data_IF_240983466879
#
_entry.id   IF_240983466879
#
_cell.length_a   1.000
_cell.length_b   1.000
_cell.length_c   1.000
_cell.angle_alpha   90.00
_cell.angle_beta   90.00
_cell.angle_gamma   90.00
#
_symmetry.space_group_name_H-M   'P 1'
#
loop_
_entity.id
_entity.type
_entity.pdbx_description
1 polymer ?
#
# COMPACT_ATOMS: atom_id res chain seq x y z
N UNK A 1 -2.63 15.14 18.38
CA UNK A 1 -3.59 13.93 17.54
C UNK A 1 -4.59 14.55 16.40
N UNK A 2 -3.90 14.60 15.29
CA UNK A 2 -2.56 15.74 14.71
C UNK A 2 -3.31 16.42 13.32
N UNK A 3 -2.88 17.52 12.92
CA UNK A 3 -3.03 18.15 11.88
C UNK A 3 -2.76 17.63 10.53
N UNK A 4 -2.20 16.63 10.69
CA UNK A 4 -2.06 15.56 9.30
C UNK A 4 -3.61 14.78 9.07
N UNK A 5 -3.94 14.01 10.08
CA UNK A 5 -5.31 13.25 9.88
C UNK A 5 -6.48 14.62 9.52
N UNK A 6 -6.51 15.56 9.58
CA UNK A 6 -7.55 16.21 9.55
C UNK A 6 -7.41 16.87 8.08
N UNK A 7 -6.15 17.31 7.82
CA UNK A 7 -5.59 17.47 5.89
C UNK A 7 -5.92 16.08 5.43
N UNK A 8 -6.19 15.04 5.79
CA UNK A 8 -6.04 14.18 4.49
C UNK A 8 -7.20 13.31 4.95
N UNK A 9 -7.99 13.72 5.85
CA UNK A 9 -9.81 13.35 6.22
C UNK A 9 -10.49 14.67 5.05
N UNK A 10 -9.87 15.55 4.98
CA UNK A 10 -10.12 16.22 3.73
C UNK A 10 -9.88 16.23 1.89
N UNK A 11 -9.36 15.53 2.19
CA UNK A 11 -8.90 14.69 0.66
C UNK A 11 -9.29 13.77 0.09
N UNK A 12 -9.72 12.65 1.01
CA UNK A 12 -10.45 11.39 0.86
C UNK A 12 -10.18 10.86 2.84
N UNK A 13 -11.36 10.29 2.87
CA UNK A 13 -11.84 10.66 4.33
C UNK A 13 -10.89 9.02 4.80
N UNK A 14 -10.90 8.82 6.53
CA UNK A 14 -9.62 8.10 7.31
C UNK A 14 -9.47 6.52 6.70
N UNK A 15 -10.26 5.96 6.36
CA UNK A 15 -10.41 4.99 5.00
C UNK A 15 -9.38 4.56 4.01
N UNK A 16 -9.10 6.08 3.11
CA UNK A 16 -8.52 5.98 2.05
C UNK A 16 -6.94 6.36 2.81
N UNK A 17 -6.80 6.64 3.93
CA UNK A 17 -5.40 6.91 4.59
C UNK A 17 -5.29 5.96 4.77
N UNK A 18 -5.82 4.77 5.50
CA UNK A 18 -5.84 3.76 6.15
C UNK A 18 -5.27 2.27 4.89
N UNK A 19 -5.85 3.02 3.77
CA UNK A 19 -5.41 2.00 2.50
C UNK A 19 -3.95 2.40 2.06
N UNK A 20 -3.76 3.59 2.11
CA UNK A 20 -2.32 3.98 1.59
C UNK A 20 -0.84 3.67 2.80
N UNK A 21 -1.29 3.65 3.77
CA UNK A 21 -0.66 3.52 4.94
C UNK A 21 0.08 1.88 5.08
N UNK A 22 -1.30 1.60 5.42
CA UNK A 22 -1.01 -0.07 4.85
C UNK A 22 -0.81 -0.87 3.82
N UNK A 23 -1.08 -0.41 2.60
CA UNK A 23 0.58 -0.31 1.37
C UNK A 23 1.33 -0.28 1.91
N UNK A 24 1.84 1.27 1.93
CA UNK A 24 3.32 1.43 2.23
C UNK A 24 3.67 0.35 2.89
N UNK A 25 3.11 0.15 3.98
CA UNK A 25 4.02 -0.36 4.93
C UNK A 25 4.03 -2.28 4.64
N UNK A 26 3.36 -2.44 4.03
CA UNK A 26 3.20 -4.06 3.53
C UNK A 26 4.56 -4.23 2.07
N UNK A 27 4.69 -3.43 1.49
CA UNK A 27 5.64 -2.74 0.70
C UNK A 27 6.77 -3.14 1.32
N UNK A 28 7.33 -2.13 2.38
CA UNK A 28 8.40 -1.91 3.24
C UNK A 28 8.76 -3.34 3.91
N UNK A 29 8.00 -3.75 4.77
CA UNK A 29 7.43 -5.33 5.09
C UNK A 29 8.01 -6.34 4.34
N UNK A 30 7.88 -6.93 2.91
CA UNK A 30 7.84 -7.87 2.10
C UNK A 30 9.37 -7.51 1.66
N UNK A 31 9.29 -6.45 0.92
CA UNK A 31 11.07 -6.04 0.54
C UNK A 31 11.73 -6.42 1.51
N UNK A 32 11.82 -6.00 3.02
CA UNK A 32 12.77 -5.90 3.55
C UNK A 32 12.77 -8.10 3.91
N UNK A 33 11.78 -8.73 3.95
CA UNK A 33 11.36 -10.12 4.15
C UNK A 33 12.13 -10.84 2.69
N UNK A 34 11.63 -10.32 1.82
CA UNK A 34 12.86 -10.70 0.05
C UNK A 34 14.07 -10.69 0.51
N UNK A 35 14.60 -9.26 1.06
CA UNK A 35 16.21 -8.97 1.13
C UNK A 35 16.60 -9.82 1.88
N UNK A 36 16.00 -10.42 3.02
CA UNK A 36 16.49 -11.51 4.11
C UNK A 36 16.62 -12.62 3.70
N UNK A 37 16.06 -12.93 2.83
CA UNK A 37 15.94 -14.42 2.19
C UNK A 37 17.02 -14.42 1.16
N UNK A 38 17.82 -13.03 0.68
CA UNK A 38 19.21 -13.44 -0.31
C UNK A 38 18.82 -12.82 -1.21
N UNK A 39 17.38 -12.20 -2.32
CA UNK A 39 17.01 -11.83 -2.75
C UNK A 39 17.66 -10.24 -3.07
N UNK A 40 18.26 -9.96 -4.41
CA UNK A 40 18.99 -8.74 -4.30
C UNK A 40 17.54 -7.55 -4.69
N UNK A 41 17.74 -6.01 -3.94
CA UNK A 41 17.06 -5.33 -3.88
C UNK A 41 16.46 -4.49 -5.00
N UNK A 42 16.49 -4.89 -5.94
CA UNK A 42 15.75 -4.92 -7.16
C UNK A 42 14.51 -5.54 -7.69
N UNK A 43 15.22 -6.65 -6.94
CA UNK A 43 13.85 -7.86 -7.29
C UNK A 43 13.21 -7.77 -6.28
N UNK A 44 13.50 -7.80 -5.00
CA UNK A 44 12.89 -7.31 -3.55
C UNK A 44 11.94 -6.12 -3.49
N UNK A 45 12.42 -5.45 -4.26
CA UNK A 45 10.95 -4.12 -4.77
C UNK A 45 9.91 -4.28 -5.22
N UNK A 46 10.59 -4.70 -6.49
CA UNK A 46 9.51 -5.51 -7.91
C UNK A 46 8.48 -6.74 -7.01
N UNK A 47 8.87 -7.46 -6.41
CA UNK A 47 8.24 -8.46 -5.94
C UNK A 47 7.28 -7.80 -5.03
N UNK A 48 7.86 -7.20 -3.72
CA UNK A 48 7.18 -6.41 -2.90
C UNK A 48 6.24 -5.51 -3.21
N UNK A 49 5.84 -4.56 -4.57
CA UNK A 49 5.39 -3.85 -5.28
C UNK A 49 4.12 -4.64 -5.97
N UNK A 50 4.57 -5.51 -6.53
CA UNK A 50 3.72 -6.27 -7.18
C UNK A 50 2.60 -7.21 -6.10
N UNK A 51 3.19 -7.95 -5.24
CA UNK A 51 2.73 -8.84 -3.98
C UNK A 51 1.34 -7.48 -3.64
N UNK A 52 1.94 -6.46 -3.39
CA UNK A 52 1.04 -5.30 -2.53
C UNK A 52 0.31 -4.80 -3.25
N UNK A 53 0.50 -4.26 -5.00
CA UNK A 53 -1.22 -4.29 -5.79
C UNK A 53 -2.01 -5.28 -6.32
N UNK A 54 -1.30 -6.71 -6.14
CA UNK A 54 -2.36 -7.54 -6.22
C UNK A 54 -3.33 -7.71 -4.66
N UNK A 55 -2.61 -7.76 -3.12
CA UNK A 55 -3.23 -8.07 -2.36
C UNK A 55 -4.47 -6.69 -2.08
N UNK A 56 -4.11 -5.48 -2.54
CA UNK A 56 -5.22 -4.37 -2.76
C UNK A 56 -6.73 -4.42 -3.66
N UNK A 57 -6.01 -5.01 -4.86
CA UNK A 57 -7.14 -5.76 -5.67
C UNK A 57 -7.90 -6.68 -5.05
N UNK A 58 -7.47 -7.35 -4.30
CA UNK A 58 -8.20 -8.86 -3.70
C UNK A 58 -9.12 -8.81 -2.74
N UNK A 59 -8.41 -6.89 -1.67
CA UNK A 59 -9.42 -6.83 -0.79
C UNK A 59 -10.44 -6.38 -1.26
N UNK A 60 -10.26 -5.35 -2.23
CA UNK A 60 -11.80 -4.49 -2.91
C UNK A 60 -12.57 -5.39 -3.72
N UNK A 61 -12.42 -6.25 -3.96
CA UNK A 61 -13.01 -7.93 -4.60
C UNK A 61 -13.54 -8.83 -3.56
N UNK A 62 -12.82 -8.92 -2.42
CA UNK A 62 -13.32 -9.51 -1.46
C UNK A 62 -14.29 -8.36 -0.58
N UNK A 63 -14.59 -7.31 -0.75
CA UNK A 63 -15.29 -6.02 -0.11
C UNK A 63 -16.18 -6.21 -1.13
N UNK A 64 -16.66 -6.23 -2.08
CA UNK A 64 -17.78 -6.21 -3.15
C UNK A 64 -18.00 -7.68 -3.19
N UNK A 65 -17.64 -8.75 -2.60
CA UNK A 65 -18.47 -10.12 -2.25
C UNK A 65 -18.88 -10.22 -1.46
N UNK A 66 -18.54 -9.13 -0.26
CA UNK A 66 -19.16 -9.84 1.58
C UNK A 66 -20.07 -8.19 1.22
N UNK A 67 -20.62 -7.62 0.29
CA UNK A 67 -21.77 -6.49 0.76
C UNK A 67 -21.46 -4.77 0.73
N UNK A 68 -20.02 -4.96 0.63
CA UNK A 68 -19.68 -3.89 0.36
C UNK A 68 -19.47 -3.05 -1.05
N UNK A 69 -19.35 -2.04 -1.35
CA UNK A 69 -19.40 -1.65 -2.88
C UNK A 69 -17.80 -1.34 -3.32
N UNK A 70 -17.25 -1.71 -4.64
CA UNK A 70 -16.12 -1.90 -5.00
C UNK A 70 -15.61 -0.01 -5.31
N UNK A 71 -14.72 0.29 -4.86
CA UNK A 71 -14.48 1.98 -4.60
C UNK A 71 -12.80 1.72 -5.74
N UNK A 72 -12.99 2.36 -6.47
CA UNK A 72 -12.08 2.75 -7.61
C UNK A 72 -11.01 3.55 -6.80
N UNK A 73 -11.53 4.66 -5.76
CA UNK A 73 -10.12 5.61 -4.53
C UNK A 73 -9.62 4.79 -4.13
N UNK A 74 -10.49 3.38 -3.54
CA UNK A 74 -9.18 2.47 -2.42
C UNK A 74 -8.18 2.11 -3.41
N UNK A 75 -8.67 1.58 -4.69
CA UNK A 75 -7.47 1.01 -5.51
C UNK A 75 -6.23 2.27 -5.85
N UNK A 76 -6.86 3.12 -5.82
CA UNK A 76 -5.59 4.35 -6.27
C UNK A 76 -4.96 4.65 -4.78
N UNK A 77 -5.48 4.91 -3.82
CA UNK A 77 -5.03 4.51 -2.39
C UNK A 77 -3.89 3.93 -2.08
N UNK A 78 -4.36 2.90 -2.72
CA UNK A 78 -3.35 1.17 -2.60
C UNK A 78 -2.35 1.34 -2.98
N UNK A 79 -2.40 1.73 -4.27
CA UNK A 79 -1.19 2.17 -5.58
C UNK A 79 -0.64 3.34 -5.43
N UNK A 80 -1.06 4.68 -5.00
CA UNK A 80 -0.23 5.51 -4.29
C UNK A 80 0.31 5.19 -2.86
N UNK A 81 0.04 4.27 -2.05
CA UNK A 81 0.30 3.38 -0.67
C UNK A 81 1.65 2.73 -1.81
N UNK A 82 1.42 1.91 -1.93
CA UNK A 82 2.67 1.08 -2.56
C UNK A 82 3.91 1.73 -3.37
N UNK A 83 3.18 2.84 -4.26
CA UNK A 83 4.27 3.50 -4.78
C UNK A 83 5.23 4.33 -3.77
N UNK A 84 4.56 4.78 -2.73
CA UNK A 84 5.51 5.75 -1.50
C UNK A 84 6.26 4.66 -0.96
N UNK A 85 6.05 3.14 -0.18
CA UNK A 85 6.79 2.52 -0.07
C UNK A 85 7.53 2.17 -0.97
N UNK A 86 7.88 2.24 -2.24
CA UNK A 86 8.79 2.19 -2.94
C UNK A 86 10.04 3.09 -2.88
N UNK A 87 9.46 4.36 -2.94
CA UNK A 87 9.83 5.64 -3.22
C UNK A 87 11.32 5.08 -1.71
N UNK A 88 10.24 5.22 -0.70
CA UNK A 88 11.22 4.75 0.91
C UNK A 88 12.02 3.91 0.39
N UNK A 89 12.44 2.84 -0.01
CA UNK A 89 13.09 1.91 0.06
C UNK A 89 14.59 2.20 -1.29
N UNK A 90 14.18 3.10 -2.30
CA UNK A 90 15.07 3.89 -3.41
C UNK A 90 15.57 4.89 -2.87
N UNK A 91 15.35 5.32 -1.93
CA UNK A 91 15.90 7.03 -1.40
C UNK A 91 17.03 6.03 0.29
N UNK A 92 16.19 5.28 0.99
CA UNK A 92 16.81 4.71 2.45
C UNK A 92 16.85 3.27 2.68
N UNK A 93 16.76 2.50 1.48
CA UNK A 93 17.27 1.23 1.53
C UNK A 93 18.55 1.24 1.21
#
# INVERSE_FOLDING_TARGET
>A
MNRFKEIISKVGGEDKVLHFETCCLIVLFVCLACMKLGMGQGHAVWCSWMLTLVIGILKEVYDAKHGEYFDGEDIKADALGAFAGVLIIVIFG
#
